data_IF_642666079818
#
_entry.id   IF_642666079818
#
_cell.length_a   1.000
_cell.length_b   1.000
_cell.length_c   1.000
_cell.angle_alpha   90.00
_cell.angle_beta   90.00
_cell.angle_gamma   90.00
#
_symmetry.space_group_name_H-M   'P 1'
#
loop_
_entity.id
_entity.type
_entity.pdbx_description
1 polymer ?
#
# COMPACT_ATOMS: atom_id res chain seq x y z
N UNK A 1 22.37 -4.73 2.18
CA UNK A 1 21.48 -4.92 1.40
C UNK A 1 20.73 -3.42 2.08
N UNK A 2 20.72 -2.79 0.67
CA UNK A 2 19.83 -1.60 0.98
C UNK A 2 18.45 -1.72 1.34
N UNK A 3 17.65 -2.73 1.08
CA UNK A 3 16.20 -2.68 1.38
C UNK A 3 15.88 -3.11 3.03
N UNK A 4 17.41 -3.35 3.53
CA UNK A 4 17.53 -3.55 5.08
C UNK A 4 17.50 -1.96 5.97
N UNK A 5 18.21 -1.24 5.08
CA UNK A 5 18.46 0.19 5.28
C UNK A 5 16.94 1.25 5.35
N UNK A 6 16.44 0.95 4.01
CA UNK A 6 15.17 1.39 4.01
C UNK A 6 14.02 0.89 5.02
N UNK A 7 14.26 -0.46 4.99
CA UNK A 7 13.08 -1.12 6.26
C UNK A 7 13.06 -0.59 7.26
N UNK A 8 14.38 -0.51 7.93
CA UNK A 8 14.77 0.16 9.04
C UNK A 8 14.28 1.62 9.19
N UNK A 9 14.96 2.40 8.44
CA UNK A 9 14.52 4.13 8.59
C UNK A 9 13.49 4.07 8.28
N UNK A 10 12.23 3.66 7.98
CA UNK A 10 10.81 3.73 7.63
C UNK A 10 10.30 3.10 9.00
N UNK A 11 10.33 1.69 9.58
CA UNK A 11 9.89 1.52 11.04
C UNK A 11 10.15 2.45 12.02
N UNK A 12 11.77 2.73 12.04
CA UNK A 12 12.47 3.44 12.67
C UNK A 12 11.76 5.25 13.01
N UNK A 13 11.77 5.72 11.75
CA UNK A 13 11.58 6.96 11.58
C UNK A 13 9.67 7.46 11.10
N UNK A 14 9.47 6.73 10.14
CA UNK A 14 8.16 7.35 9.71
C UNK A 14 7.12 6.72 10.83
N UNK A 15 7.06 5.64 11.05
CA UNK A 15 6.52 4.38 12.18
C UNK A 15 6.67 3.64 12.86
N UNK A 16 6.90 5.51 14.00
CA UNK A 16 7.30 5.49 15.23
C UNK A 16 5.60 5.51 16.17
N UNK A 17 6.03 4.82 17.25
CA UNK A 17 4.98 4.62 18.00
C UNK A 17 4.08 5.79 18.49
N UNK A 18 4.62 6.81 18.24
CA UNK A 18 4.19 7.91 18.52
C UNK A 18 3.01 8.77 17.14
N UNK A 19 3.96 8.62 15.78
CA UNK A 19 3.35 8.96 14.75
C UNK A 19 2.58 8.27 14.29
N UNK A 20 2.44 7.17 14.58
CA UNK A 20 1.69 6.13 13.65
C UNK A 20 -0.03 6.27 14.13
N UNK A 21 -0.12 6.31 15.34
CA UNK A 21 -2.20 6.99 15.43
C UNK A 21 -2.15 7.83 14.94
N UNK A 22 -1.62 9.52 15.13
CA UNK A 22 -2.05 10.59 14.63
C UNK A 22 -2.00 10.57 12.73
N UNK A 23 -1.38 9.69 12.36
CA UNK A 23 -0.82 9.68 10.89
C UNK A 23 -1.69 8.72 10.59
N UNK A 24 -2.67 7.46 10.93
CA UNK A 24 -3.66 6.74 10.55
C UNK A 24 -5.04 7.30 10.48
N UNK A 25 -4.95 8.07 11.60
CA UNK A 25 -6.12 9.25 11.79
C UNK A 25 -5.93 9.92 10.55
N UNK A 26 -5.34 10.55 10.19
CA UNK A 26 -5.53 11.35 8.95
C UNK A 26 -5.86 10.88 7.89
N UNK A 27 -5.29 9.61 7.57
CA UNK A 27 -5.22 9.00 6.30
C UNK A 27 -6.51 8.38 6.55
N UNK A 28 -6.96 7.64 7.44
CA UNK A 28 -8.53 7.59 7.75
C UNK A 28 -9.28 8.90 7.36
N UNK A 29 -9.32 10.06 7.87
CA UNK A 29 -10.19 10.79 7.46
C UNK A 29 -9.47 11.55 6.15
N UNK A 30 -8.58 11.12 5.74
CA UNK A 30 -8.71 11.57 4.13
C UNK A 30 -9.36 10.85 3.20
N UNK A 31 -9.43 9.46 3.32
CA UNK A 31 -9.98 8.21 2.53
C UNK A 31 -11.35 8.33 3.46
N UNK A 32 -11.90 8.19 4.44
CA UNK A 32 -13.20 8.38 4.74
C UNK A 32 -13.34 9.51 5.65
N UNK A 33 -14.39 10.68 4.75
CA UNK A 33 -14.70 11.47 6.02
C UNK A 33 -15.95 11.18 7.00
N UNK A 34 -16.22 11.47 7.87
CA UNK A 34 -17.16 11.19 9.16
C UNK A 34 -17.12 9.92 8.91
N UNK A 35 -16.28 8.86 8.67
CA UNK A 35 -16.51 7.56 8.99
C UNK A 35 -18.06 6.52 8.54
N UNK A 36 -18.32 7.37 7.00
CA UNK A 36 -19.07 7.47 6.58
C UNK A 36 -19.15 6.40 5.58
N UNK A 37 -20.15 5.55 5.60
CA UNK A 37 -20.03 4.15 4.71
C UNK A 37 -19.65 4.80 3.16
N UNK A 38 -18.65 3.76 2.50
CA UNK A 38 -18.69 4.44 1.53
C UNK A 38 -19.81 3.93 0.73
N UNK A 39 -19.80 4.95 -0.94
CA UNK A 39 -20.84 4.80 -1.59
C UNK A 39 -21.38 2.77 -1.95
N UNK A 40 -22.13 2.07 -2.04
CA UNK A 40 -22.03 0.66 -2.72
C UNK A 40 -20.80 0.55 -4.01
N UNK A 41 -20.11 -0.64 -3.92
CA UNK A 41 -19.00 -0.37 -4.35
C UNK A 41 -19.92 -0.92 -6.23
N UNK A 42 -19.24 0.31 -6.88
CA UNK A 42 -19.21 0.24 -8.60
C UNK A 42 -19.44 -1.47 -8.91
N UNK A 43 -19.94 -1.54 -9.84
CA UNK A 43 -19.50 -2.58 -10.59
C UNK A 43 -18.34 -3.06 -11.32
N UNK A 44 -17.21 -4.17 -10.58
CA UNK A 44 -16.25 -4.25 -11.70
C UNK A 44 -16.42 -3.67 -12.88
N UNK A 45 -15.15 -3.10 -13.01
CA UNK A 45 -14.54 -1.97 -14.47
C UNK A 45 -14.18 -2.87 -15.54
N UNK A 46 -14.72 -3.34 -16.58
CA UNK A 46 -14.79 -3.82 -17.91
C UNK A 46 -12.97 -3.93 -18.14
N UNK A 47 -12.55 -4.68 -18.83
CA UNK A 47 -11.27 -4.75 -18.99
C UNK A 47 -10.31 -3.77 -19.86
N UNK A 48 -11.23 -2.96 -21.05
CA UNK A 48 -11.01 -1.63 -21.18
C UNK A 48 -10.84 -0.67 -20.58
N UNK A 49 -11.64 -0.25 -19.22
CA UNK A 49 -11.44 0.39 -18.41
C UNK A 49 -10.56 0.51 -17.22
N UNK A 50 -10.07 -0.64 -17.06
CA UNK A 50 -9.13 -1.50 -16.02
C UNK A 50 -8.05 -0.81 -16.72
N UNK A 51 -7.78 -0.73 -18.47
CA UNK A 51 -6.24 -0.75 -18.84
C UNK A 51 -6.17 1.30 -18.83
N UNK A 52 -7.53 1.64 -19.07
CA UNK A 52 -7.72 2.97 -18.90
C UNK A 52 -7.33 3.84 -17.59
N UNK A 53 -7.59 3.20 -16.47
CA UNK A 53 -7.34 3.50 -14.87
C UNK A 53 -6.04 3.27 -14.51
N UNK A 54 -5.33 2.42 -14.87
CA UNK A 54 -4.12 1.79 -14.85
C UNK A 54 -3.20 3.01 -15.60
N UNK A 55 -2.81 2.65 -16.71
CA UNK A 55 -2.77 3.83 -17.31
C UNK A 55 -2.60 5.15 -17.16
N UNK A 56 -3.73 6.18 -16.85
CA UNK A 56 -3.77 6.97 -16.21
C UNK A 56 -3.58 7.12 -14.53
N UNK A 57 -3.27 5.64 -13.53
CA UNK A 57 -2.57 6.25 -12.42
C UNK A 57 -1.20 6.18 -12.31
N UNK A 58 -0.45 5.00 -13.39
CA UNK A 58 0.88 5.52 -13.86
C UNK A 58 1.37 7.04 -13.97
N UNK A 59 0.62 7.22 -15.44
CA UNK A 59 0.89 9.09 -15.35
C UNK A 59 0.72 10.08 -13.93
N UNK A 60 -0.48 9.54 -13.52
CA UNK A 60 -0.75 10.53 -12.09
C UNK A 60 0.68 10.26 -11.00
N UNK A 61 0.88 9.43 -11.62
CA UNK A 61 2.20 8.70 -9.92
C UNK A 61 3.64 9.52 -10.66
N UNK A 62 3.91 9.17 -12.00
CA UNK A 62 4.95 9.80 -12.71
C UNK A 62 5.16 11.41 -13.00
N UNK A 63 3.50 11.87 -12.58
CA UNK A 63 3.54 13.49 -12.26
C UNK A 63 3.89 13.72 -10.77
N UNK A 64 3.83 13.03 -9.63
CA UNK A 64 4.23 13.09 -8.58
C UNK A 64 5.25 13.41 -8.34
N UNK A 65 6.35 13.02 -9.01
CA UNK A 65 7.70 12.57 -8.89
C UNK A 65 8.64 13.82 -9.79
N UNK A 66 9.26 14.70 -9.09
CA UNK A 66 9.96 15.51 -9.90
C UNK A 66 11.14 15.16 -10.76
N UNK A 67 11.04 15.99 -12.16
CA UNK A 67 11.77 15.67 -13.13
C UNK A 67 13.02 14.26 -13.12
N UNK A 68 13.88 15.47 -12.47
CA UNK A 68 14.99 14.46 -11.98
C UNK A 68 15.15 13.45 -11.00
N UNK A 69 14.25 13.26 -10.34
CA UNK A 69 14.25 11.81 -9.41
C UNK A 69 13.46 10.49 -10.46
N UNK A 70 12.39 10.96 -11.34
CA UNK A 70 12.29 10.04 -12.14
C UNK A 70 12.85 9.86 -13.45
N UNK A 71 13.32 10.56 -14.25
CA UNK A 71 14.79 10.30 -14.49
C UNK A 71 15.85 9.30 -14.21
N UNK A 72 16.46 9.44 -12.60
CA UNK A 72 17.45 8.76 -12.63
C UNK A 72 16.59 7.06 -11.84
N UNK A 73 15.53 7.27 -11.22
CA UNK A 73 14.90 5.95 -10.87
C UNK A 73 14.10 5.16 -12.50
N UNK A 74 13.74 6.09 -13.13
CA UNK A 74 13.02 4.65 -14.04
C UNK A 74 13.98 5.01 -15.44
N UNK A 75 15.52 5.64 -15.56
CA UNK A 75 16.54 5.04 -16.80
C UNK A 75 15.80 5.40 -18.14
N UNK A 76 14.79 5.73 -18.06
CA UNK A 76 13.91 5.79 -19.49
C UNK A 76 13.71 7.55 -20.41
N UNK A 77 14.06 7.83 -21.54
CA UNK A 77 14.06 9.42 -21.65
C UNK A 77 13.34 9.86 -22.29
N UNK A 78 11.95 9.09 -22.55
CA UNK A 78 10.85 9.22 -23.23
C UNK A 78 9.72 9.15 -21.82
N UNK A 79 8.72 10.47 -21.62
CA UNK A 79 7.66 10.04 -20.35
C UNK A 79 6.70 8.59 -20.63
N UNK A 80 6.29 8.66 -22.03
CA UNK A 80 5.85 7.57 -22.64
C UNK A 80 6.17 5.84 -21.76
N UNK A 81 7.63 6.11 -21.98
CA UNK A 81 8.33 4.51 -21.78
C UNK A 81 7.88 4.52 -19.85
N UNK A 82 8.40 5.61 -19.48
CA UNK A 82 8.46 5.78 -18.00
C UNK A 82 6.65 5.34 -17.86
N UNK A 83 5.59 5.83 -18.28
CA UNK A 83 4.73 5.49 -17.77
C UNK A 83 4.17 4.16 -18.05
N UNK A 84 4.98 3.88 -19.15
CA UNK A 84 4.68 2.00 -19.45
C UNK A 84 5.47 1.41 -18.42
N UNK A 85 6.55 1.67 -18.48
CA UNK A 85 7.62 0.96 -16.82
C UNK A 85 6.54 0.75 -15.28
N UNK A 86 5.86 1.55 -14.94
CA UNK A 86 5.14 2.14 -13.97
C UNK A 86 3.88 1.29 -14.01
N UNK A 87 2.97 1.23 -15.06
CA UNK A 87 2.29 0.34 -15.12
C UNK A 87 2.65 -0.67 -15.69
N UNK A 88 3.34 -1.58 -16.13
CA UNK A 88 3.47 -3.10 -16.07
C UNK A 88 4.61 -3.34 -14.80
N UNK A 89 5.74 -2.71 -14.42
CA UNK A 89 5.93 -2.91 -13.38
C UNK A 89 6.04 -2.69 -11.80
N UNK A 90 5.60 -1.53 -11.79
CA UNK A 90 5.05 -1.10 -10.42
C UNK A 90 3.24 -1.12 -10.03
N UNK A 91 2.68 -1.30 -11.33
CA UNK A 91 0.91 -1.27 -11.34
C UNK A 91 0.86 -2.93 -11.48
N UNK A 92 1.45 -4.05 -11.86
CA UNK A 92 1.21 -5.14 -12.69
C UNK A 92 0.78 -6.01 -11.95
N UNK A 93 1.44 -5.71 -10.46
CA UNK A 93 1.08 -6.76 -9.22
C UNK A 93 -0.74 -6.71 -8.76
N UNK A 94 -1.51 -5.32 -8.99
CA UNK A 94 -2.78 -5.39 -9.03
C UNK A 94 -3.40 -6.73 -9.97
N UNK A 95 -3.42 -6.84 -11.58
CA UNK A 95 -3.52 -7.84 -12.05
C UNK A 95 -3.48 -9.06 -11.33
N UNK A 96 -2.57 -9.15 -10.54
CA UNK A 96 -2.76 -11.12 -9.62
C UNK A 96 -4.00 -11.12 -8.59
N UNK A 97 -4.83 -11.71 -8.64
CA UNK A 97 -5.71 -12.05 -7.42
C UNK A 97 -5.06 -12.69 -6.09
N UNK A 98 -4.41 -13.26 -6.09
CA UNK A 98 -3.04 -13.92 -5.02
C UNK A 98 -2.09 -13.20 -4.62
N UNK A 99 -1.89 -11.94 -5.19
CA UNK A 99 -1.00 -10.86 -4.41
C UNK A 99 -1.76 -10.00 -3.87
N UNK A 100 -3.18 -9.33 -4.55
CA UNK A 100 -3.85 -9.20 -4.37
C UNK A 100 -4.61 -9.69 -2.43
N UNK A 101 -4.67 -10.88 -2.20
CA UNK A 101 -4.91 -11.67 -1.55
C UNK A 101 -3.87 -11.40 -0.32
N UNK A 102 -2.75 -11.71 -0.33
CA UNK A 102 -1.55 -11.64 0.45
C UNK A 102 -1.76 -10.63 1.02
N UNK A 103 -1.65 -9.14 0.37
CA UNK A 103 -1.69 -8.07 0.69
C UNK A 103 -2.50 -7.56 1.90
N UNK A 104 -4.07 -8.11 1.63
CA UNK A 104 -4.95 -7.64 2.34
C UNK A 104 -4.33 -8.72 3.66
N UNK A 105 -4.18 -9.75 3.35
CA UNK A 105 -3.43 -10.53 5.02
C UNK A 105 -2.17 -9.79 5.69
N UNK A 106 -1.03 -9.66 4.80
CA UNK A 106 -0.30 -8.70 5.18
C UNK A 106 -0.81 -7.68 6.12
N UNK A 107 -1.47 -6.44 5.62
CA UNK A 107 -2.03 -5.13 6.06
C UNK A 107 -2.76 -5.97 7.47
N UNK A 108 -3.98 -6.54 7.22
CA UNK A 108 -4.56 -7.44 8.41
C UNK A 108 -3.53 -7.46 9.21
N UNK A 109 -2.33 -8.60 8.99
CA UNK A 109 -1.56 -9.06 10.28
C UNK A 109 -1.05 -7.43 11.12
N UNK A 110 0.03 -6.92 10.28
CA UNK A 110 0.54 -5.39 10.45
C UNK A 110 -0.70 -4.48 11.65
N UNK A 111 -1.76 -4.66 11.29
CA UNK A 111 -3.02 -4.02 12.24
C UNK A 111 -2.90 -4.77 13.35
N UNK A 112 -3.46 -6.07 13.12
CA UNK A 112 -3.73 -6.88 14.26
C UNK A 112 -2.41 -6.66 15.53
N UNK A 113 -1.07 -7.12 15.18
CA UNK A 113 0.09 -7.00 15.38
C UNK A 113 0.34 -5.65 16.17
N UNK A 114 0.16 -4.74 15.28
CA UNK A 114 -0.22 -3.23 16.26
C UNK A 114 -0.99 -2.96 17.59
N UNK A 115 -2.15 -3.76 17.19
CA UNK A 115 -3.09 -3.39 18.83
C UNK A 115 -3.06 -4.74 19.70
N UNK A 116 -2.22 -6.09 19.33
CA UNK A 116 -2.18 -6.75 20.14
C UNK A 116 -0.73 -7.61 19.96
N UNK A 117 0.45 -7.21 20.20
CA UNK A 117 1.87 -7.52 20.15
C UNK A 117 2.17 -8.71 20.54
N UNK A 118 1.25 -9.04 21.01
CA UNK A 118 1.25 -10.85 21.61
C UNK A 118 0.78 -11.76 20.58
N UNK A 119 0.12 -11.30 19.74
CA UNK A 119 -0.41 -12.07 18.54
C UNK A 119 0.71 -12.32 17.15
N UNK A 120 1.79 -11.84 17.97
CA UNK A 120 3.23 -11.63 16.64
C UNK A 120 4.03 -12.99 17.14
N UNK A 121 3.70 -13.93 18.38
CA UNK A 121 4.59 -15.22 18.35
C UNK A 121 3.62 -16.25 18.83
N UNK A 122 2.21 -15.86 18.72
CA UNK A 122 1.03 -16.79 19.66
C UNK A 122 -0.05 -16.67 18.61
N UNK A 123 -0.79 -17.32 18.18
CA UNK A 123 -1.95 -17.79 17.54
C UNK A 123 -3.24 -17.15 19.19
N UNK A 124 -4.10 -17.23 18.27
CA UNK A 124 -5.44 -16.67 19.33
C UNK A 124 -5.88 -17.61 20.43
N UNK A 125 -6.07 -18.65 19.67
CA UNK A 125 -6.04 -19.82 20.48
C UNK A 125 -4.78 -20.24 21.95
N UNK A 126 -3.89 -19.79 21.22
CA UNK A 126 -2.84 -19.72 22.46
C UNK A 126 -3.03 -19.02 23.50
N UNK A 127 -3.37 -17.61 23.12
CA UNK A 127 -3.37 -16.45 23.96
C UNK A 127 -4.73 -16.99 24.94
N UNK A 128 -5.41 -17.50 24.30
CA UNK A 128 -7.12 -17.88 25.24
C UNK A 128 -6.85 -19.12 25.97
N UNK A 129 -5.72 -19.96 25.46
CA UNK A 129 -5.30 -21.19 26.60
C UNK A 129 -4.49 -20.82 27.68
N UNK A 130 -4.01 -19.46 27.39
CA UNK A 130 -3.42 -19.04 28.87
C UNK A 130 -3.80 -18.15 29.40
N UNK A 131 -4.93 -17.52 29.25
CA UNK A 131 -6.03 -16.99 30.32
C UNK A 131 -6.97 -18.08 30.91
N UNK A 132 -6.98 -19.48 30.25
CA UNK A 132 -7.86 -20.11 31.09
C UNK A 132 -8.15 -21.90 31.06
#
# INVERSE_FOLDING_TARGET
SPYRFFYYTISTRIFTPTLLPPLLLQVRSILFPNNTLGPPAPPPPSTEERIAIKRKAAADILGLLPNRVAKTLLMHDSEEARVDEIEEEILGWSDDLWLNKYLIYGILELVLCRICPEMRDKLPSELLAERG
#
